data_IF_486535095717
#
_entry.id   IF_486535095717
#
_cell.length_a   1.000
_cell.length_b   1.000
_cell.length_c   1.000
_cell.angle_alpha   90.00
_cell.angle_beta   90.00
_cell.angle_gamma   90.00
#
_symmetry.space_group_name_H-M   'P 1'
#
loop_
_entity.id
_entity.type
_entity.pdbx_description
1 polymer ?
#
# COMPACT_ATOMS: atom_id res chain seq x y z
N UNK A 1 7.68 -1.01 -13.65
CA UNK A 1 7.11 -2.38 -13.37
C UNK A 1 5.89 -1.91 -12.38
N UNK A 2 5.16 -2.98 -11.93
CA UNK A 2 3.97 -3.67 -12.38
C UNK A 2 4.01 -5.26 -11.20
N UNK A 3 3.27 -5.35 -10.11
CA UNK A 3 3.34 -7.20 -9.26
C UNK A 3 1.89 -6.80 -10.35
N UNK A 4 1.46 -8.20 -11.00
CA UNK A 4 0.35 -8.89 -11.64
C UNK A 4 -0.30 -10.02 -11.08
N UNK A 5 -1.39 -9.82 -11.02
CA UNK A 5 -1.88 -11.42 -10.31
C UNK A 5 -2.09 -12.18 -11.96
N UNK A 6 -2.03 -13.06 -12.32
CA UNK A 6 -1.75 -13.69 -13.93
C UNK A 6 -3.12 -15.02 -13.74
N UNK A 7 -3.69 -14.83 -14.80
CA UNK A 7 -4.72 -15.63 -14.76
C UNK A 7 -4.89 -17.48 -14.98
N UNK A 8 -3.87 -17.32 -13.69
CA UNK A 8 -3.82 -19.59 -13.51
C UNK A 8 -4.25 -19.94 -12.46
N UNK A 9 -4.50 -20.82 -12.43
CA UNK A 9 -5.20 -21.89 -11.71
C UNK A 9 -3.38 -22.89 -11.05
N UNK A 10 -3.01 -22.66 -9.83
CA UNK A 10 -3.45 -21.56 -8.63
C UNK A 10 -2.73 -20.20 -9.50
N UNK A 11 -3.48 -18.93 -8.68
CA UNK A 11 -3.00 -17.53 -8.92
C UNK A 11 -1.75 -17.57 -9.44
N UNK A 12 -0.78 -17.31 -10.37
CA UNK A 12 0.33 -16.71 -10.07
C UNK A 12 0.73 -15.41 -10.21
N UNK A 13 2.02 -15.09 -9.71
CA UNK A 13 2.34 -13.60 -9.64
C UNK A 13 3.62 -12.83 -10.04
N UNK A 14 3.42 -11.84 -11.24
CA UNK A 14 4.89 -11.83 -11.53
C UNK A 14 5.10 -10.17 -11.81
N UNK A 15 6.61 -10.02 -11.98
CA UNK A 15 6.75 -8.34 -12.03
C UNK A 15 6.62 -8.46 -13.18
N UNK A 16 5.90 -7.31 -13.87
CA UNK A 16 6.04 -6.32 -15.62
C UNK A 16 6.19 -5.22 -15.86
N UNK A 17 7.77 -5.10 -16.91
CA UNK A 17 7.38 -4.23 -17.16
C UNK A 17 6.84 -3.20 -17.87
N UNK A 18 6.45 -2.29 -18.40
CA UNK A 18 5.26 -2.11 -19.35
C UNK A 18 5.96 -1.60 -20.59
N UNK A 19 7.09 -1.14 -20.28
CA UNK A 19 7.93 -0.47 -21.74
C UNK A 19 8.82 -1.66 -22.44
N UNK A 20 9.68 -2.52 -21.23
CA UNK A 20 10.12 -3.45 -22.52
C UNK A 20 9.52 -4.97 -22.13
N UNK A 21 8.61 -5.11 -21.83
CA UNK A 21 7.67 -6.57 -21.94
C UNK A 21 8.19 -7.32 -21.03
N UNK A 22 9.25 -6.93 -20.20
CA UNK A 22 10.06 -7.91 -19.66
C UNK A 22 9.15 -8.74 -18.34
N UNK A 23 9.30 -9.64 -18.04
CA UNK A 23 8.25 -10.22 -17.22
C UNK A 23 9.38 -11.03 -16.12
N UNK A 24 9.25 -11.26 -15.08
CA UNK A 24 10.05 -11.51 -14.16
C UNK A 24 9.08 -12.46 -12.90
N UNK A 25 9.34 -13.96 -12.78
CA UNK A 25 7.60 -14.75 -12.21
C UNK A 25 7.82 -14.39 -10.53
N UNK A 26 7.28 -14.51 -10.20
CA UNK A 26 7.01 -14.26 -8.29
C UNK A 26 7.24 -15.78 -7.50
N UNK A 27 7.20 -16.23 -6.52
CA UNK A 27 6.94 -17.44 -5.96
C UNK A 27 5.35 -17.07 -5.58
N UNK A 28 4.57 -18.22 -5.67
CA UNK A 28 3.48 -18.59 -4.92
C UNK A 28 3.48 -18.75 -3.23
N UNK A 29 4.46 -18.70 -2.65
CA UNK A 29 4.92 -19.51 -1.33
C UNK A 29 5.65 -18.58 -0.96
N UNK A 30 5.33 -18.78 0.88
CA UNK A 30 5.67 -18.23 2.10
C UNK A 30 6.47 -19.34 2.79
N UNK A 31 7.44 -18.87 3.43
CA UNK A 31 8.45 -19.90 4.28
C UNK A 31 8.24 -19.25 5.59
N UNK A 32 7.68 -19.89 6.60
CA UNK A 32 7.20 -19.33 8.09
C UNK A 32 8.23 -20.43 9.12
N UNK A 33 9.36 -19.02 9.50
CA UNK A 33 10.17 -19.73 10.74
C UNK A 33 9.72 -20.79 11.61
N UNK A 34 9.63 -21.58 11.55
CA UNK A 34 9.48 -22.66 12.82
C UNK A 34 8.19 -23.58 12.57
N UNK A 35 7.44 -23.19 11.22
CA UNK A 35 6.32 -24.06 10.91
C UNK A 35 6.10 -24.88 9.81
N UNK A 36 4.85 -25.16 9.39
CA UNK A 36 4.87 -26.09 8.03
C UNK A 36 5.65 -25.60 6.87
N UNK A 37 6.67 -25.62 6.42
CA UNK A 37 7.32 -25.54 5.17
C UNK A 37 6.39 -24.62 4.55
N UNK A 38 6.79 -24.60 3.26
CA UNK A 38 6.20 -23.27 1.59
C UNK A 38 4.77 -23.22 1.91
N UNK A 39 3.94 -22.34 2.38
CA UNK A 39 2.64 -22.11 2.48
C UNK A 39 2.17 -21.59 1.08
N UNK A 40 1.03 -21.58 0.50
CA UNK A 40 0.59 -20.75 -0.49
C UNK A 40 -0.09 -19.26 0.08
N UNK A 41 0.16 -18.27 -1.23
CA UNK A 41 -0.43 -16.96 -0.16
C UNK A 41 -1.03 -16.20 -1.80
N UNK A 42 -1.50 -15.07 -1.28
CA UNK A 42 -2.54 -14.44 -2.05
C UNK A 42 -1.62 -12.88 -1.79
N UNK A 43 -0.88 -12.26 -3.03
CA UNK A 43 -0.61 -10.88 -2.63
C UNK A 43 -1.87 -10.16 -3.17
N UNK A 44 -1.87 -8.51 -2.02
CA UNK A 44 -2.91 -7.89 -1.78
C UNK A 44 -2.44 -6.43 -2.41
N UNK A 45 -1.25 -6.08 -1.92
CA UNK A 45 -0.57 -5.18 -2.19
C UNK A 45 0.76 -5.28 -2.28
N UNK A 46 1.71 -4.35 -3.02
CA UNK A 46 3.44 -4.75 -2.85
C UNK A 46 3.85 -3.21 -2.84
N UNK A 47 5.23 -3.32 -2.54
CA UNK A 47 6.50 -1.46 -2.85
C UNK A 47 7.65 -2.28 -3.00
N UNK A 48 8.32 -1.55 -3.58
CA UNK A 48 9.61 -2.42 -3.93
C UNK A 48 10.53 -0.75 -2.96
N UNK A 49 11.79 -1.26 -2.96
CA UNK A 49 12.57 -0.94 -2.62
C UNK A 49 13.14 0.25 -3.73
N UNK A 50 13.38 -0.15 -4.97
CA UNK A 50 14.16 -0.05 -5.85
C UNK A 50 13.71 0.04 -7.39
N UNK A 51 14.27 0.47 -8.14
CA UNK A 51 13.11 -0.12 -9.46
C UNK A 51 14.14 -1.70 -10.02
N UNK A 52 13.46 -2.11 -10.43
CA UNK A 52 14.25 -3.73 -10.89
C UNK A 52 15.30 -3.37 -12.17
N UNK A 53 14.63 -2.28 -12.71
CA UNK A 53 16.07 -1.99 -14.09
C UNK A 53 17.01 -1.26 -13.78
N UNK A 54 16.50 -0.83 -12.21
CA UNK A 54 17.82 0.10 -11.78
C UNK A 54 18.27 -0.54 -10.28
N UNK A 55 18.13 -1.48 -10.39
CA UNK A 55 18.71 -1.85 -8.63
C UNK A 55 19.92 -0.98 -8.14
N UNK A 56 19.32 -1.24 -6.70
CA UNK A 56 20.57 -0.58 -5.91
C UNK A 56 21.86 -1.18 -5.62
N UNK A 57 22.82 -1.09 -5.16
CA UNK A 57 24.24 -1.79 -4.23
C UNK A 57 23.40 -3.24 -3.93
N UNK A 58 22.42 -2.99 -3.80
CA UNK A 58 22.23 -4.74 -2.76
C UNK A 58 21.06 -5.23 -3.67
N UNK A 59 20.91 -4.94 -4.70
CA UNK A 59 19.66 -5.24 -5.39
C UNK A 59 18.07 -4.57 -5.53
N UNK A 60 16.75 -4.98 -5.73
CA UNK A 60 16.00 -4.77 -5.40
C UNK A 60 15.09 -5.84 -4.56
N UNK A 61 14.09 -4.93 -3.69
CA UNK A 61 13.18 -6.15 -2.77
C UNK A 61 11.56 -5.82 -2.81
N UNK A 62 10.89 -6.32 -2.65
CA UNK A 62 9.39 -6.38 -2.33
C UNK A 62 9.17 -6.80 -1.14
N UNK A 63 8.20 -5.63 -0.84
CA UNK A 63 7.57 -6.09 0.54
C UNK A 63 6.05 -6.02 0.12
N UNK A 64 5.51 -6.81 0.91
CA UNK A 64 4.09 -7.01 0.41
C UNK A 64 2.67 -7.41 1.61
N UNK A 65 2.06 -6.95 1.46
CA UNK A 65 0.92 -7.51 2.23
C UNK A 65 0.18 -8.50 2.02
N UNK A 66 0.16 -9.69 2.26
CA UNK A 66 -0.20 -11.36 1.69
C UNK A 66 -1.50 -11.88 2.86
N UNK A 67 -2.38 -12.50 2.35
CA UNK A 67 -3.20 -13.27 3.28
C UNK A 67 -2.75 -15.23 2.75
N UNK A 68 -2.06 -15.77 4.40
CA UNK A 68 -1.95 -16.89 4.19
C UNK A 68 -2.54 -17.53 5.00
N UNK A 69 -3.77 -18.74 5.08
CA UNK A 69 -4.10 -19.54 6.29
C UNK A 69 -5.24 -18.34 6.93
N UNK A 70 -6.02 -17.83 5.69
CA UNK A 70 -6.98 -16.70 6.39
C UNK A 70 -6.54 -15.72 7.59
N UNK A 71 -5.05 -15.64 7.53
CA UNK A 71 -4.15 -14.70 8.27
C UNK A 71 -3.49 -13.30 7.39
N UNK A 72 -3.60 -12.00 8.03
CA UNK A 72 -2.58 -11.07 7.23
C UNK A 72 -0.90 -11.54 7.87
N UNK A 73 -0.45 -11.18 7.09
CA UNK A 73 0.95 -11.42 7.28
C UNK A 73 2.10 -10.00 5.95
N UNK A 74 2.69 -9.62 6.86
CA UNK A 74 4.26 -8.91 5.56
C UNK A 74 5.07 -10.34 5.49
N UNK A 75 5.06 -9.98 4.18
CA UNK A 75 6.31 -10.74 3.19
C UNK A 75 6.94 -10.07 1.96
N UNK A 76 8.12 -10.70 2.53
CA UNK A 76 9.87 -9.77 1.47
C UNK A 76 9.55 -10.67 0.58
N UNK A 77 10.56 -10.32 -0.40
CA UNK A 77 11.30 -11.68 -1.57
C UNK A 77 12.14 -10.02 -2.32
N UNK A 78 13.68 -10.98 -2.60
CA UNK A 78 14.20 -10.88 -3.79
C UNK A 78 14.72 -11.34 -4.58
N UNK A 79 15.11 -11.24 -5.62
CA UNK A 79 15.25 -11.96 -7.17
C UNK A 79 16.59 -12.93 -6.65
N UNK A 80 16.04 -14.25 -6.85
CA UNK A 80 16.82 -15.59 -6.41
C UNK A 80 16.42 -15.95 -5.60
N UNK A 81 15.28 -15.69 -4.37
CA UNK A 81 14.77 -16.53 -3.34
C UNK A 81 13.81 -17.04 -4.01
N UNK A 82 13.46 -18.32 -3.81
CA UNK A 82 12.75 -19.73 -4.15
C UNK A 82 11.12 -19.55 -3.52
N UNK A 83 11.32 -18.37 -2.35
CA UNK A 83 10.08 -18.25 -1.45
C UNK A 83 9.92 -17.00 -1.08
N UNK A 84 8.70 -16.91 -0.65
CA UNK A 84 8.56 -15.25 0.13
C UNK A 84 9.17 -15.15 2.03
N UNK A 85 9.60 -14.68 2.12
CA UNK A 85 10.05 -14.56 3.69
C UNK A 85 9.65 -13.77 4.40
N UNK A 86 9.11 -13.88 6.10
CA UNK A 86 8.63 -12.91 7.01
C UNK A 86 9.78 -12.34 7.74
N UNK A 87 9.49 -11.66 8.78
CA UNK A 87 10.13 -12.06 9.93
C UNK A 87 10.60 -12.50 11.06
N UNK A 88 11.81 -12.88 11.07
CA UNK A 88 12.48 -13.64 12.76
C UNK A 88 11.40 -13.45 13.77
N UNK A 89 10.14 -12.58 13.68
CA UNK A 89 9.66 -12.33 15.03
C UNK A 89 8.84 -13.45 15.32
N UNK A 90 8.82 -14.09 16.69
CA UNK A 90 7.16 -15.17 16.73
C UNK A 90 6.40 -14.46 16.20
N UNK A 91 6.30 -13.20 16.23
CA UNK A 91 4.84 -12.82 15.81
C UNK A 91 4.91 -12.69 14.33
N UNK A 92 4.73 -13.65 13.32
CA UNK A 92 4.83 -13.64 12.31
C UNK A 92 3.22 -12.73 11.77
N UNK A 93 2.33 -12.84 12.61
CA UNK A 93 0.88 -12.30 12.21
C UNK A 93 0.61 -11.34 12.20
N UNK A 94 -0.03 -10.45 12.09
CA UNK A 94 -0.41 -8.98 11.94
C UNK A 94 -1.83 -9.04 12.61
N UNK A 95 -1.83 -8.34 14.11
CA UNK A 95 -2.70 -8.69 14.91
C UNK A 95 -4.21 -7.75 14.56
N UNK A 96 -3.61 -6.49 13.62
CA UNK A 96 -4.56 -6.21 12.85
C UNK A 96 -4.52 -6.15 11.18
N UNK A 97 -5.24 -6.20 9.93
CA UNK A 97 -5.28 -6.37 8.94
C UNK A 97 -4.53 -4.85 8.45
N UNK A 98 -3.59 -5.01 7.79
CA UNK A 98 -2.57 -3.47 7.51
C UNK A 98 -3.89 -3.57 6.00
N UNK A 99 -3.82 -1.97 5.91
CA UNK A 99 -4.41 -1.58 4.55
C UNK A 99 -3.90 -1.06 3.85
N UNK A 100 -2.31 -0.85 3.71
CA UNK A 100 -1.35 -0.20 3.14
C UNK A 100 0.21 -0.36 3.62
N UNK A 101 0.94 -0.84 2.11
CA UNK A 101 2.61 -0.80 2.61
C UNK A 101 3.04 0.35 1.51
N UNK A 102 4.38 0.76 2.09
CA UNK A 102 5.31 1.73 1.32
C UNK A 102 6.79 1.71 1.85
N UNK A 103 7.79 1.42 0.99
CA UNK A 103 9.10 1.39 1.11
C UNK A 103 9.27 3.24 1.05
N UNK A 104 10.20 3.56 2.42
CA UNK A 104 10.29 5.51 2.42
C UNK A 104 11.64 5.07 3.33
N UNK A 105 12.43 6.23 3.15
CA UNK A 105 13.43 6.45 4.33
C UNK A 105 13.79 4.86 4.59
N UNK A 106 14.23 3.87 4.23
CA UNK A 106 14.80 2.95 4.13
C UNK A 106 14.16 1.69 5.19
N UNK A 107 12.72 1.93 4.98
CA UNK A 107 12.15 0.77 5.72
C UNK A 107 10.57 0.51 4.81
N UNK A 108 10.07 -0.42 4.86
CA UNK A 108 8.95 -0.51 5.06
C UNK A 108 7.87 -0.48 5.85
N UNK A 109 7.03 0.78 5.38
CA UNK A 109 6.02 0.85 6.09
C UNK A 109 4.40 0.42 6.31
N UNK A 110 3.97 -0.21 7.22
CA UNK A 110 2.89 -1.15 7.11
C UNK A 110 1.95 0.02 8.16
N UNK A 111 0.62 0.02 7.23
CA UNK A 111 -0.51 0.78 8.28
C UNK A 111 -1.76 -0.12 8.39
N UNK A 112 -1.91 0.34 9.21
CA UNK A 112 -3.29 -0.75 9.89
C UNK A 112 -4.35 -0.28 9.70
N UNK A 113 -5.94 -0.67 9.89
CA UNK A 113 -7.11 -0.07 10.14
C UNK A 113 -7.33 1.17 11.16
N UNK A 114 -6.47 0.68 12.46
CA UNK A 114 -6.19 1.75 13.92
C UNK A 114 -5.21 2.78 13.83
N UNK A 115 -4.61 3.04 12.00
CA UNK A 115 -3.64 3.89 12.21
C UNK A 115 -2.32 3.63 12.78
N UNK A 116 -1.92 2.36 13.43
CA UNK A 116 -0.41 1.91 13.84
C UNK A 116 0.41 1.87 12.37
N UNK A 117 1.45 2.09 13.09
CA UNK A 117 2.57 1.53 11.71
C UNK A 117 3.25 0.11 12.76
N UNK A 118 3.55 -0.70 11.43
CA UNK A 118 4.44 -1.68 11.68
C UNK A 118 5.57 -1.71 10.96
N UNK A 119 6.80 -0.86 11.58
CA UNK A 119 7.84 -1.19 10.62
C UNK A 119 8.70 -2.30 10.07
N UNK A 120 8.84 -2.70 9.12
CA UNK A 120 10.15 -4.06 8.78
C UNK A 120 11.21 -3.24 7.70
N UNK A 121 12.40 -3.28 8.56
CA UNK A 121 13.84 -3.10 8.61
C UNK A 121 14.70 -3.66 7.50
N UNK A 122 15.03 -3.91 6.50
CA UNK A 122 15.49 -4.59 6.38
C UNK A 122 17.08 -4.49 6.47
N UNK A 123 17.87 -6.06 6.93
CA UNK A 123 19.24 -6.12 7.27
C UNK A 123 20.06 -7.16 7.32
N UNK A 124 21.28 -6.98 7.23
CA UNK A 124 22.12 -8.43 7.00
C UNK A 124 22.20 -9.04 8.05
N UNK A 125 21.90 -10.44 8.23
CA UNK A 125 22.31 -11.41 9.09
C UNK A 125 24.03 -11.92 8.59
N UNK A 126 24.70 -10.87 10.04
CA UNK A 126 26.39 -11.72 9.45
C UNK A 126 26.91 -11.77 8.28
N UNK A 127 27.56 -12.57 8.29
CA UNK A 127 28.76 -13.02 7.03
C UNK A 127 28.21 -12.88 5.58
N UNK A 128 27.31 -14.30 5.99
CA UNK A 128 26.14 -14.84 4.69
C UNK A 128 25.41 -13.93 3.89
N UNK A 129 25.45 -12.56 3.83
CA UNK A 129 24.23 -11.87 2.94
C UNK A 129 23.00 -12.38 2.96
N UNK A 130 22.31 -12.93 3.70
CA UNK A 130 21.42 -13.33 4.02
C UNK A 130 20.51 -12.00 4.79
N UNK A 131 19.36 -11.38 3.80
CA UNK A 131 18.68 -10.34 4.67
C UNK A 131 17.31 -10.88 5.51
N UNK A 132 17.34 -10.51 6.92
CA UNK A 132 16.46 -10.50 7.75
C UNK A 132 15.47 -9.06 7.71
N UNK A 133 14.58 -9.49 8.20
CA UNK A 133 13.18 -8.56 8.58
C UNK A 133 12.92 -8.29 10.07
N UNK A 134 14.00 -7.25 10.43
CA UNK A 134 13.65 -6.70 11.63
C UNK A 134 12.15 -6.04 11.96
N UNK A 135 11.46 -6.21 12.62
CA UNK A 135 9.65 -5.90 13.05
C UNK A 135 10.08 -4.91 13.91
N UNK A 136 9.57 -3.45 14.12
CA UNK A 136 9.01 -2.41 14.63
C UNK A 136 7.84 -2.35 14.56
N UNK A 137 6.69 -2.44 15.92
CA UNK A 137 5.42 -2.04 15.91
C UNK A 137 6.09 -0.62 16.71
N UNK A 138 5.04 0.31 15.68
CA UNK A 138 5.45 2.04 16.58
C UNK A 138 4.52 2.74 17.69
N UNK A 139 4.56 3.02 18.70
CA UNK A 139 3.68 3.60 19.30
C UNK A 139 3.11 4.67 18.69
N UNK A 140 2.01 4.46 18.15
CA UNK A 140 1.37 5.79 17.86
C UNK A 140 0.39 6.50 18.45
N UNK A 141 0.58 7.56 18.75
CA UNK A 141 -0.34 8.44 19.64
C UNK A 141 -1.40 8.66 18.73
N UNK A 142 -2.51 8.78 19.32
CA UNK A 142 -3.82 8.98 18.37
C UNK A 142 -3.91 10.49 18.05
N UNK A 143 -4.49 10.60 16.42
CA UNK A 143 -4.40 11.68 16.04
C UNK A 143 -5.47 12.09 16.20
N UNK A 144 -5.83 13.93 16.17
CA UNK A 144 -6.73 14.49 16.00
C UNK A 144 -7.77 14.01 15.37
N UNK A 145 -8.85 14.15 15.41
CA UNK A 145 -10.36 13.79 15.19
C UNK A 145 -9.96 12.11 14.69
N UNK A 146 -9.60 11.09 15.30
CA UNK A 146 -9.77 9.86 15.46
C UNK A 146 -11.27 9.30 15.95
N UNK A 147 -11.18 10.15 16.85
CA UNK A 147 -12.42 9.56 17.88
C UNK A 147 -13.78 10.04 17.21
N UNK A 148 -13.58 11.10 16.65
CA UNK A 148 -14.97 11.37 15.37
C UNK A 148 -15.01 10.33 14.63
N UNK A 149 -14.52 10.30 13.74
CA UNK A 149 -14.31 8.87 12.86
C UNK A 149 -14.54 7.41 13.06
N UNK A 150 -14.18 7.22 14.64
CA UNK A 150 -14.74 5.81 14.73
C UNK A 150 -16.30 5.92 15.61
N UNK A 151 -17.27 7.13 15.58
CA UNK A 151 -18.66 7.36 15.60
C UNK A 151 -18.93 7.59 14.42
N UNK A 152 -18.09 7.94 13.13
CA UNK A 152 -18.72 7.93 11.80
C UNK A 152 -19.23 6.96 11.57
N UNK A 153 -20.34 6.93 10.53
CA UNK A 153 -20.46 5.46 9.50
C UNK A 153 -20.27 5.17 8.21
N UNK A 154 -18.68 6.16 8.02
CA UNK A 154 -18.12 5.72 6.56
C UNK A 154 -16.79 4.66 6.87
N UNK A 155 -17.18 4.36 6.05
CA UNK A 155 -15.84 3.43 5.79
C UNK A 155 -14.67 3.93 5.33
N UNK A 156 -13.84 4.02 6.41
CA UNK A 156 -12.35 4.63 5.91
C UNK A 156 -11.03 3.73 5.55
N UNK A 157 -10.67 3.89 3.91
CA UNK A 157 -9.62 3.51 3.53
C UNK A 157 -8.48 4.48 3.54
N UNK A 158 -6.85 3.41 4.33
CA UNK A 158 -5.64 3.78 4.52
C UNK A 158 -4.67 3.79 3.41
N UNK A 159 -3.63 5.20 2.64
CA UNK A 159 -2.91 5.25 1.65
C UNK A 159 -2.01 5.86 2.56
N UNK A 160 -0.66 4.81 2.06
CA UNK A 160 0.71 5.28 2.33
C UNK A 160 1.69 6.16 1.03
N UNK A 161 1.78 7.43 1.48
CA UNK A 161 2.49 7.87 0.38
C UNK A 161 3.95 8.73 0.74
N UNK A 162 5.01 8.35 -0.02
CA UNK A 162 6.31 9.31 0.21
C UNK A 162 5.79 10.00 -0.60
N UNK A 163 6.05 11.28 0.03
CA UNK A 163 6.47 13.15 -0.51
C UNK A 163 7.75 13.25 0.20
N UNK A 164 8.70 13.74 -0.68
CA UNK A 164 9.85 14.58 -0.38
C UNK A 164 10.65 13.58 0.55
N UNK A 165 10.44 12.65 0.79
CA UNK A 165 11.18 12.12 1.83
C UNK A 165 10.32 11.98 3.32
N UNK A 166 9.08 12.31 3.10
CA UNK A 166 8.02 12.36 4.27
C UNK A 166 7.34 11.86 3.91
N UNK A 167 6.70 10.71 5.14
CA UNK A 167 5.54 9.34 4.73
C UNK A 167 4.56 10.50 5.10
N UNK A 168 3.12 9.71 4.44
CA UNK A 168 2.14 10.07 4.20
C UNK A 168 0.99 9.65 4.64
N UNK A 169 0.18 9.30 5.22
CA UNK A 169 -1.24 8.90 5.23
C UNK A 169 -2.60 9.60 4.65
N UNK A 170 -3.12 9.38 3.83
CA UNK A 170 -4.21 9.46 3.10
C UNK A 170 -5.29 8.45 3.62
N UNK A 171 -6.20 9.64 4.12
CA UNK A 171 -7.69 8.67 4.68
C UNK A 171 -8.61 9.21 3.02
N UNK A 172 -9.41 8.13 3.27
CA UNK A 172 -10.41 8.24 2.27
C UNK A 172 -11.77 7.46 2.18
N UNK A 173 -12.99 8.54 2.32
CA UNK A 173 -14.07 8.44 3.44
C UNK A 173 -15.29 7.73 2.24
N UNK A 174 -15.74 6.77 2.58
CA UNK A 174 -16.52 6.11 1.44
C UNK A 174 -17.78 5.84 2.19
N UNK A 175 -18.82 5.98 1.98
CA UNK A 175 -20.29 6.02 2.38
C UNK A 175 -20.95 4.74 1.49
N UNK A 176 -21.54 3.76 2.05
CA UNK A 176 -22.03 2.83 0.95
C UNK A 176 -23.38 3.37 0.06
N UNK A 177 -23.91 4.39 0.35
CA UNK A 177 -25.02 5.08 -0.54
C UNK A 177 -24.41 6.24 -1.61
N UNK A 178 -22.77 6.77 -1.55
CA UNK A 178 -22.79 8.03 -1.82
C UNK A 178 -21.11 7.65 -3.00
N UNK A 179 -20.53 6.79 -2.09
CA UNK A 179 -19.17 6.54 -2.66
C UNK A 179 -18.20 7.34 -1.77
N UNK A 180 -17.13 7.73 -2.77
CA UNK A 180 -16.33 8.50 -1.81
C UNK A 180 -16.37 9.76 -1.77
N UNK A 181 -16.37 10.50 -0.45
CA UNK A 181 -17.26 11.92 -0.08
C UNK A 181 -15.92 12.79 0.44
N UNK A 182 -14.62 12.41 0.46
CA UNK A 182 -14.05 13.09 1.33
C UNK A 182 -12.48 12.94 1.50
N UNK A 183 -11.42 12.88 1.35
CA UNK A 183 -10.29 12.51 1.69
C UNK A 183 -9.54 13.65 2.84
N UNK A 184 -8.64 13.22 3.97
CA UNK A 184 -7.84 13.90 4.87
C UNK A 184 -6.06 13.43 4.30
N UNK A 185 -5.21 14.34 4.50
CA UNK A 185 -3.97 14.21 4.26
C UNK A 185 -3.24 14.31 6.08
N UNK A 186 -2.43 13.56 6.13
CA UNK A 186 -1.89 13.32 7.64
C UNK A 186 -0.61 12.61 7.01
N UNK A 187 0.62 13.72 7.85
CA UNK A 187 2.27 13.35 7.58
C UNK A 187 2.62 12.63 9.11
N UNK A 188 3.39 11.71 8.73
CA UNK A 188 3.90 10.87 9.95
C UNK A 188 4.99 12.17 10.45
N UNK A 189 4.83 11.90 12.15
CA UNK A 189 5.90 12.67 12.51
C UNK A 189 6.24 11.58 13.46
N UNK A 190 7.73 11.49 13.52
CA UNK A 190 8.52 10.37 14.58
C UNK A 190 8.77 11.16 16.09
N UNK A 191 8.03 11.02 16.91
CA UNK A 191 8.63 11.26 18.25
C UNK A 191 10.49 11.27 18.82
N UNK A 192 10.61 12.57 19.28
CA UNK A 192 12.08 12.04 20.27
C UNK A 192 11.94 10.32 20.71
N UNK A 193 13.01 9.46 20.34
CA UNK A 193 13.20 8.29 20.71
C UNK A 193 13.96 8.34 22.45
N UNK A 194 13.22 8.00 23.67
CA UNK A 194 13.63 8.16 24.94
C UNK A 194 14.79 7.42 25.12
N UNK A 195 14.86 5.61 24.73
CA UNK A 195 16.03 4.88 24.77
C UNK A 195 16.05 4.14 23.55
N UNK A 196 16.73 2.99 23.24
CA UNK A 196 16.99 2.19 22.03
C UNK A 196 16.38 0.88 22.43
N UNK A 197 15.78 0.56 23.32
CA UNK A 197 14.88 -0.36 23.91
C UNK A 197 13.27 -0.16 23.87
N UNK A 198 12.61 1.14 23.52
CA UNK A 198 11.51 1.48 23.77
C UNK A 198 10.72 1.66 22.58
N UNK A 199 10.04 1.15 22.09
CA UNK A 199 9.39 1.23 20.60
C UNK A 199 9.30 2.69 20.12
N UNK A 200 9.88 2.52 18.82
CA UNK A 200 9.40 3.79 18.27
C UNK A 200 8.19 4.54 18.36
N UNK A 201 8.28 5.77 19.03
CA UNK A 201 6.75 6.31 18.89
C UNK A 201 6.94 7.44 17.53
N UNK A 202 5.45 7.48 17.56
CA UNK A 202 5.00 8.60 16.35
C UNK A 202 3.53 9.37 16.66
N UNK A 203 3.54 10.03 15.70
CA UNK A 203 1.90 10.96 15.46
C UNK A 203 1.63 10.96 13.86
N UNK A 204 0.46 11.05 14.14
CA UNK A 204 -0.16 11.56 12.45
C UNK A 204 -0.55 13.32 12.52
N UNK A 205 -0.02 14.05 11.61
CA UNK A 205 -0.22 15.74 12.08
C UNK A 205 -1.07 15.62 11.12
N UNK A 206 -2.21 16.64 10.80
CA UNK A 206 -3.05 17.01 9.48
C UNK A 206 -2.16 18.04 8.70
N UNK A 207 -2.88 17.44 7.28
CA UNK A 207 -2.06 18.63 6.20
C UNK A 207 -3.38 18.88 5.23
N UNK A 208 -3.40 20.12 5.16
CA UNK A 208 -4.29 21.24 4.54
C UNK A 208 -4.07 21.15 3.26
N UNK A 209 -2.62 20.95 2.27
CA UNK A 209 -2.09 21.32 1.33
C UNK A 209 -0.78 20.70 0.68
N UNK A 210 -0.42 20.26 -0.50
CA UNK A 210 0.37 19.33 -0.75
C UNK A 210 1.69 20.52 -1.40
N UNK A 211 1.96 21.92 -1.20
CA UNK A 211 2.73 22.63 -1.54
C UNK A 211 3.63 22.25 -3.30
N UNK A 212 2.28 22.40 -3.94
CA UNK A 212 2.31 22.35 -5.65
C UNK A 212 2.31 20.63 -5.80
N UNK A 213 2.15 19.85 -5.25
CA UNK A 213 2.32 18.16 -5.53
C UNK A 213 0.50 17.47 -5.56
N UNK A 214 0.90 16.64 -6.06
CA UNK A 214 -0.81 15.98 -6.16
C UNK A 214 -0.24 14.44 -6.24
N UNK A 215 -1.38 13.70 -5.70
CA UNK A 215 -1.29 12.57 -5.03
C UNK A 215 -2.62 11.74 -6.25
N UNK A 216 -1.28 10.17 -6.48
CA UNK A 216 -2.17 9.18 -7.49
C UNK A 216 -2.16 8.35 -6.23
N UNK A 217 -3.03 7.94 -5.70
CA UNK A 217 -3.23 6.96 -4.58
C UNK A 217 -3.55 5.11 -5.51
N UNK A 218 -2.90 4.33 -4.34
CA UNK A 218 -3.22 3.08 -4.74
C UNK A 218 -2.27 2.18 -3.47
N UNK A 219 -3.37 0.63 -3.36
CA UNK A 219 -2.80 0.11 -2.19
C UNK A 219 -1.09 -0.48 -2.89
N UNK A 220 -0.07 0.16 -2.23
CA UNK A 220 1.51 -0.73 -2.28
C UNK A 220 2.10 0.65 -3.18
N UNK A 221 1.32 0.93 -3.59
CA UNK A 221 1.57 2.32 -4.87
C UNK A 221 1.57 3.78 -5.25
N UNK A 222 0.76 4.08 -4.05
CA UNK A 222 0.96 5.64 -4.07
C UNK A 222 1.89 6.42 -4.36
N UNK A 223 1.41 7.57 -5.11
CA UNK A 223 2.53 8.43 -5.55
C UNK A 223 2.75 10.20 -5.48
N UNK A 224 3.41 10.86 -4.95
CA UNK A 224 3.47 12.05 -4.77
C UNK A 224 4.50 12.78 -6.34
N UNK A 225 3.57 13.44 -6.85
CA UNK A 225 4.32 13.95 -8.09
C UNK A 225 4.28 15.97 -8.05
N UNK A 226 5.22 16.57 -8.77
CA UNK A 226 5.70 17.47 -9.06
C UNK A 226 4.03 18.31 -9.75
N UNK A 227 3.46 18.90 -9.57
CA UNK A 227 2.49 19.83 -10.52
C UNK A 227 3.31 20.23 -11.71
N UNK A 228 4.30 20.85 -11.69
CA UNK A 228 4.88 21.58 -12.25
C UNK A 228 6.11 21.21 -13.48
N UNK A 229 5.84 19.51 -13.40
CA UNK A 229 6.01 18.15 -14.11
C UNK A 229 5.39 18.24 -15.89
N UNK A 230 4.04 18.51 -15.20
CA UNK A 230 2.40 18.21 -16.29
C UNK A 230 2.20 19.54 -16.53
N UNK A 231 0.96 19.92 -17.72
CA UNK A 231 0.33 20.70 -17.74
C UNK A 231 -0.71 20.00 -17.60
N UNK A 232 -1.47 21.31 -17.13
CA UNK A 232 -3.34 20.99 -16.97
C UNK A 232 -3.79 20.00 -15.83
N UNK A 233 -2.65 20.30 -14.84
CA UNK A 233 -2.77 19.01 -13.41
C UNK A 233 -2.99 20.79 -12.17
N UNK A 234 -3.82 20.44 -11.22
CA UNK A 234 -3.85 21.31 -9.97
C UNK A 234 -3.07 20.51 -8.89
N UNK A 235 -2.61 21.88 -8.46
CA UNK A 235 -1.83 21.57 -6.71
C UNK A 235 -2.77 20.90 -5.73
N UNK A 236 -2.11 20.58 -4.96
CA UNK A 236 -3.42 19.93 -3.80
C UNK A 236 -4.55 19.03 -4.39
N UNK A 237 -4.10 18.20 -5.12
CA UNK A 237 -5.02 16.95 -5.86
C UNK A 237 -4.87 15.99 -5.63
N UNK A 238 -6.08 15.04 -5.25
CA UNK A 238 -5.60 13.27 -4.84
C UNK A 238 -6.67 12.93 -5.99
N UNK A 239 -5.65 11.88 -7.10
CA UNK A 239 -6.68 10.89 -7.78
C UNK A 239 -6.49 9.88 -6.92
N UNK A 240 -7.95 8.86 -7.59
CA UNK A 240 -8.02 8.31 -6.98
C UNK A 240 -8.37 6.89 -7.78
N UNK A 241 -8.16 5.73 -7.64
CA UNK A 241 -9.32 4.59 -8.65
C UNK A 241 -10.01 4.43 -7.73
N UNK A 242 -10.75 3.37 -8.55
CA UNK A 242 -11.96 2.67 -7.96
C UNK A 242 -11.49 1.22 -7.40
N UNK A 243 -10.72 1.14 -6.48
CA UNK A 243 -9.97 -0.24 -5.61
C UNK A 243 -11.10 -0.61 -4.21
N UNK A 244 -11.92 -0.34 -4.73
CA UNK A 244 -13.50 -1.16 -3.19
C UNK A 244 -13.35 -2.56 -4.32
N UNK A 245 -13.11 -3.59 -3.18
CA UNK A 245 -13.61 -4.66 -3.43
C UNK A 245 -15.08 -4.99 -2.74
N UNK A 246 -15.64 -5.16 -3.80
CA UNK A 246 -17.55 -5.45 -2.99
C UNK A 246 -17.72 -6.63 -2.54
N UNK A 247 -17.41 -6.95 -1.20
CA UNK A 247 -18.06 -8.42 -0.91
C UNK A 247 -19.67 -8.41 -1.41
N UNK A 248 -19.95 -9.39 -2.49
CA UNK A 248 -20.74 -10.30 -2.72
C UNK A 248 -21.36 -10.86 -1.38
N UNK A 249 -22.31 -11.30 -0.91
CA UNK A 249 -22.47 -12.27 0.34
C UNK A 249 -22.28 -13.58 0.51
N UNK A 250 -22.38 -14.03 -0.54
CA UNK A 250 -21.92 -15.18 -0.90
C UNK A 250 -20.43 -15.84 -1.82
N UNK A 251 -19.12 -16.33 -0.46
CA UNK A 251 -17.99 -16.89 -1.20
C UNK A 251 -18.41 -17.98 -2.45
N UNK A 252 -18.06 -17.71 -3.47
CA UNK A 252 -18.00 -18.82 -4.74
C UNK A 252 -16.66 -19.19 -5.09
N UNK A 253 -15.96 -20.01 -5.17
CA UNK A 253 -14.57 -20.30 -5.78
C UNK A 253 -14.75 -19.55 -6.96
N UNK A 254 -15.11 -19.77 -7.84
CA UNK A 254 -15.04 -19.01 -9.05
C UNK A 254 -15.32 -17.76 -9.50
N UNK A 255 -15.96 -17.26 -7.99
CA UNK A 255 -16.24 -15.33 -8.28
C UNK A 255 -15.18 -14.12 -7.97
N UNK A 256 -14.32 -14.00 -9.27
CA UNK A 256 -13.41 -12.98 -9.19
C UNK A 256 -14.60 -12.12 -9.98
N UNK A 257 -14.64 -10.85 -8.82
CA UNK A 257 -15.59 -9.69 -8.62
C UNK A 257 -15.10 -8.56 -9.45
N UNK A 258 -15.94 -8.37 -10.34
CA UNK A 258 -15.59 -7.06 -11.13
C UNK A 258 -15.05 -6.02 -10.61
N UNK A 259 -14.13 -4.88 -10.88
CA UNK A 259 -14.04 -3.24 -10.67
C UNK A 259 -14.87 -2.98 -11.72
N UNK A 260 -15.90 -1.65 -11.16
CA UNK A 260 -17.24 -1.08 -11.38
C UNK A 260 -16.39 0.17 -11.93
N UNK A 261 -15.43 0.64 -11.58
CA UNK A 261 -14.89 1.96 -12.02
C UNK A 261 -15.91 3.28 -11.55
N UNK A 262 -16.78 2.34 -11.05
CA UNK A 262 -17.34 3.99 -10.72
C UNK A 262 -17.30 4.86 -9.49
N UNK A 263 -16.58 4.29 -8.43
CA UNK A 263 -16.20 5.39 -7.47
C UNK A 263 -14.64 5.48 -7.93
N UNK A 264 -13.85 6.53 -8.97
CA UNK A 264 -12.93 6.70 -9.21
C UNK A 264 -12.94 8.24 -9.69
N UNK A 265 -11.95 9.32 -9.15
CA UNK A 265 -12.49 10.37 -9.51
C UNK A 265 -11.15 11.12 -9.01
N UNK A 266 -11.36 12.64 -8.78
CA UNK A 266 -10.08 13.48 -7.95
C UNK A 266 -10.71 14.48 -7.24
N UNK A 267 -9.86 14.78 -5.91
CA UNK A 267 -10.48 15.43 -4.89
C UNK A 267 -9.37 16.74 -4.84
N UNK A 268 -9.76 18.19 -4.55
CA UNK A 268 -9.18 18.85 -3.86
C UNK A 268 -8.94 19.21 -3.24
N UNK A 269 -7.40 19.37 -2.41
CA UNK A 269 -7.87 19.86 -0.66
C UNK A 269 -8.09 21.17 -0.40
N UNK A 270 -7.99 21.99 -1.75
CA UNK A 270 -8.07 23.08 -1.39
C UNK A 270 -9.78 23.83 -1.78
N UNK A 271 -9.95 23.19 -2.63
CA UNK A 271 -11.67 23.75 -3.18
C UNK A 271 -12.63 23.96 -2.91
N UNK A 272 -13.18 25.41 -2.99
CA UNK A 272 -14.17 25.79 -2.23
C UNK A 272 -15.64 25.00 -1.35
N UNK A 273 -15.69 23.80 -2.63
CA UNK A 273 -16.66 23.00 -2.05
C UNK A 273 -16.16 21.61 -1.36
N UNK A 274 -15.22 21.14 -1.57
CA UNK A 274 -14.57 19.53 -1.12
C UNK A 274 -14.81 18.79 -1.70
N UNK A 275 -15.48 18.80 -2.68
CA UNK A 275 -16.22 17.71 -3.14
C UNK A 275 -15.45 16.56 -4.25
N UNK A 276 -15.56 15.51 -4.71
CA UNK A 276 -15.31 14.58 -5.61
C UNK A 276 -15.82 14.54 -6.83
N UNK A 277 -14.50 15.57 -7.80
CA UNK A 277 -15.21 15.37 -9.27
C UNK A 277 -14.55 13.84 -10.47
N UNK A 278 -15.55 13.59 -11.04
CA UNK A 278 -14.95 12.66 -12.17
C UNK A 278 -13.92 12.95 -12.51
N UNK A 279 -12.59 11.69 -12.46
CA UNK A 279 -11.49 11.62 -12.92
C UNK A 279 -11.24 9.97 -13.28
N UNK A 280 -11.06 9.46 -14.92
CA UNK A 280 -10.50 9.99 -15.85
C UNK A 280 -11.81 10.84 -16.24
N UNK A 281 -12.01 11.59 -17.51
CA UNK A 281 -13.30 11.45 -18.41
C UNK A 281 -13.64 10.45 -18.39
N UNK A 282 -15.15 10.29 -18.23
CA UNK A 282 -16.36 8.84 -18.43
C UNK A 282 -16.09 7.76 -19.67
N UNK A 283 -15.97 8.53 -20.38
CA UNK A 283 -15.41 8.38 -22.14
C UNK A 283 -14.16 7.12 -22.07
N UNK A 284 -13.27 7.53 -21.33
CA UNK A 284 -12.00 7.09 -21.31
C UNK A 284 -12.10 5.83 -19.83
N UNK A 285 -13.13 5.43 -19.29
CA UNK A 285 -12.88 4.50 -18.30
C UNK A 285 -14.00 3.07 -19.19
N UNK A 286 -12.79 2.17 -18.86
CA UNK A 286 -13.11 0.92 -19.02
C UNK A 286 -14.78 0.66 -18.52
N UNK A 287 -15.16 -0.42 -18.91
CA UNK A 287 -16.37 -1.54 -18.60
C UNK A 287 -16.79 -1.67 -17.31
N UNK A 288 -15.25 -2.90 -17.23
CA UNK A 288 -15.39 -3.73 -16.01
C UNK A 288 -14.15 -4.41 -16.27
N UNK A 289 -13.32 -4.97 -15.21
CA UNK A 289 -12.43 -5.96 -14.89
C UNK A 289 -12.54 -6.42 -13.66
N UNK A 290 -12.24 -7.77 -13.85
CA UNK A 290 -11.77 -8.77 -12.67
C UNK A 290 -10.39 -8.81 -12.10
N UNK A 291 -9.68 -8.00 -13.29
CA UNK A 291 -8.24 -8.25 -12.67
C UNK A 291 -7.80 -6.90 -12.04
N UNK A 292 -8.18 -5.83 -12.27
CA UNK A 292 -7.23 -5.02 -11.56
C UNK A 292 -8.30 -3.41 -10.96
N UNK A 293 -7.70 -3.15 -10.07
CA UNK A 293 -8.24 -1.28 -9.66
C UNK A 293 -7.12 -0.91 -10.72
N UNK A 294 -7.05 -0.24 -11.79
CA UNK A 294 -6.05 0.33 -12.56
C UNK A 294 -4.79 0.74 -11.32
N UNK A 295 -4.03 0.24 -11.29
CA UNK A 295 -2.86 0.54 -10.45
C UNK A 295 -2.08 0.92 -11.11
N UNK A 296 -1.98 2.08 -10.47
CA UNK A 296 -0.80 3.47 -11.59
C UNK A 296 0.64 2.90 -10.85
N UNK A 297 1.73 2.68 -12.19
CA UNK A 297 3.15 2.21 -12.41
C UNK A 297 3.71 2.53 -13.47
N UNK A 298 4.10 3.92 -13.10
CA UNK A 298 5.34 4.83 -13.97
C UNK A 298 6.76 4.76 -13.30
N UNK A 299 7.29 3.32 -13.35
CA UNK A 299 8.92 3.43 -12.63
C UNK A 299 9.57 3.50 -13.81
#
# INVERSE_FOLDING_TARGET
WLVLALDTRPTQYALYNLYFGQRIPLPGGLTIPDGAGNVPLVLRAATFTSSPTSPGPNGYMIGAIVLVCSKWCAAFWREGLPNWITSESDDVWMSRPPQDVKFAGGAFFFVTADEKIVMYVPTFAGDENQYVMRRYDCDMLQRDGYADDLQGNAKIARYLVDSRGVLHMVLRYIYNNQGTTRFRVFKYQALPQVADDVPPTGTWLSVSELDGQMLFLGQGCSRSIEVAQFQGFEGSTIYFPDDRFIPDPEPTVDNRRSYSFIDMGKYSLQGEQGAVQPWPPVDRRPARSDKAPPTWWLH
#
